data_IF_739850753758
#
_entry.id   IF_739850753758
#
_cell.length_a   1.000
_cell.length_b   1.000
_cell.length_c   1.000
_cell.angle_alpha   90.00
_cell.angle_beta   90.00
_cell.angle_gamma   90.00
#
_symmetry.space_group_name_H-M   'P 1'
#
loop_
_entity.id
_entity.type
_entity.pdbx_description
1 polymer ?
#
# COMPACT_ATOMS: atom_id res chain seq x y z
N UNK A 1 6.67 -24.60 -10.86
CA UNK A 1 5.23 -24.14 -11.08
C UNK A 1 5.12 -23.93 -12.53
N UNK A 2 6.55 -23.52 -12.85
CA UNK A 2 6.33 -23.31 -14.82
C UNK A 2 5.29 -21.85 -15.56
N UNK A 3 5.19 -21.05 -14.68
CA UNK A 3 3.99 -19.56 -15.25
C UNK A 3 5.60 -18.72 -15.71
N UNK A 4 5.07 -18.53 -16.53
CA UNK A 4 5.81 -17.54 -17.44
C UNK A 4 5.81 -15.87 -16.83
N UNK A 5 6.51 -15.60 -16.75
CA UNK A 5 6.49 -13.95 -15.91
C UNK A 5 5.77 -12.99 -16.49
N UNK A 6 4.65 -12.53 -16.07
CA UNK A 6 3.93 -11.18 -16.76
C UNK A 6 5.04 -9.97 -17.27
N UNK A 7 5.14 -9.60 -18.39
CA UNK A 7 5.77 -8.40 -18.69
C UNK A 7 6.11 -7.22 -18.56
N UNK A 8 4.74 -6.89 -17.11
CA UNK A 8 4.77 -6.36 -16.56
C UNK A 8 5.39 -6.28 -15.47
N UNK A 9 5.72 -7.36 -14.67
CA UNK A 9 6.69 -7.52 -13.87
C UNK A 9 8.17 -8.37 -13.99
N UNK A 10 8.06 -7.94 -15.26
CA UNK A 10 9.63 -8.04 -16.07
C UNK A 10 10.32 -7.31 -16.31
N UNK A 11 11.10 -6.90 -14.93
CA UNK A 11 12.21 -5.51 -15.01
C UNK A 11 13.67 -5.34 -14.87
N UNK A 12 13.73 -7.18 -14.51
CA UNK A 12 15.43 -6.86 -14.84
C UNK A 12 16.40 -6.41 -15.78
N UNK A 13 16.93 -5.80 -15.18
CA UNK A 13 17.74 -4.73 -16.81
C UNK A 13 16.82 -4.03 -17.63
N UNK A 14 15.61 -3.28 -17.47
CA UNK A 14 15.15 -2.40 -17.67
C UNK A 14 15.76 -0.88 -16.79
N UNK A 15 15.56 0.12 -17.88
CA UNK A 15 15.83 1.60 -17.31
C UNK A 15 14.42 2.08 -16.71
N UNK A 16 14.97 2.80 -15.40
CA UNK A 16 13.51 3.53 -14.73
C UNK A 16 12.50 3.93 -15.45
N UNK A 17 12.31 4.56 -16.90
CA UNK A 17 11.79 4.67 -17.40
C UNK A 17 11.04 3.83 -18.45
N UNK A 18 11.61 2.47 -18.68
CA UNK A 18 10.88 1.42 -18.56
C UNK A 18 9.68 0.47 -18.00
N UNK A 19 9.93 1.42 -16.94
CA UNK A 19 8.94 0.93 -15.36
C UNK A 19 7.80 1.53 -15.88
N UNK A 20 6.63 1.11 -15.98
CA UNK A 20 5.06 1.71 -15.89
C UNK A 20 4.72 1.53 -14.43
N UNK A 21 5.06 0.89 -13.59
CA UNK A 21 4.88 1.28 -12.12
C UNK A 21 5.57 2.31 -11.29
N UNK A 22 4.51 3.07 -10.42
CA UNK A 22 5.13 3.75 -9.55
C UNK A 22 5.26 3.34 -7.90
N UNK A 23 6.35 3.69 -7.26
CA UNK A 23 6.54 2.72 -6.30
C UNK A 23 7.08 4.00 -5.15
N UNK A 24 6.07 4.95 -4.03
CA UNK A 24 6.53 5.25 -2.93
C UNK A 24 7.16 5.51 -2.39
N UNK A 25 8.11 4.33 -1.81
CA UNK A 25 9.23 3.95 -1.31
C UNK A 25 10.40 4.59 -2.17
N UNK A 26 10.42 4.52 -3.47
CA UNK A 26 11.03 5.01 -4.27
C UNK A 26 11.12 6.69 -4.53
N UNK A 27 9.72 6.76 -4.37
CA UNK A 27 9.65 8.78 -4.22
C UNK A 27 10.19 9.34 -2.83
N UNK A 28 10.09 8.41 -1.89
CA UNK A 28 10.57 8.82 -0.21
C UNK A 28 11.81 8.99 -0.28
N UNK A 29 12.55 7.50 -0.11
CA UNK A 29 13.83 7.48 -0.07
C UNK A 29 14.91 8.28 -0.58
N UNK A 30 14.81 8.72 -1.49
CA UNK A 30 15.88 10.07 -1.89
C UNK A 30 17.34 9.53 -2.18
N UNK A 31 17.53 8.19 -2.59
CA UNK A 31 18.53 7.49 -2.95
C UNK A 31 19.07 6.70 -1.70
N UNK A 32 18.44 6.34 -0.06
CA UNK A 32 19.15 5.85 0.73
C UNK A 32 18.49 4.70 0.48
N UNK A 33 19.03 3.67 0.27
CA UNK A 33 18.69 2.10 0.46
C UNK A 33 18.65 1.05 1.64
N UNK A 34 18.64 2.07 2.70
CA UNK A 34 18.68 1.50 4.07
C UNK A 34 17.71 2.22 4.88
N UNK A 35 16.62 3.45 4.48
CA UNK A 35 15.79 3.63 5.09
C UNK A 35 14.33 2.86 5.22
N UNK A 36 14.07 2.25 5.57
CA UNK A 36 12.79 1.68 5.27
C UNK A 36 12.03 2.10 6.41
N UNK A 37 11.25 3.18 5.65
CA UNK A 37 10.01 3.71 6.57
C UNK A 37 8.90 3.12 6.50
N UNK A 38 7.95 3.12 8.10
CA UNK A 38 6.82 2.60 7.78
C UNK A 38 5.63 3.11 7.23
N UNK A 39 4.84 2.57 6.41
CA UNK A 39 3.70 3.34 5.98
C UNK A 39 3.21 4.61 6.85
N UNK A 40 3.04 3.36 8.16
CA UNK A 40 2.51 4.30 9.32
C UNK A 40 3.00 5.83 10.06
N UNK A 41 4.56 5.44 9.68
CA UNK A 41 5.10 6.62 10.23
C UNK A 41 5.02 7.94 8.78
N UNK A 42 5.10 7.78 7.68
CA UNK A 42 4.74 8.24 6.54
C UNK A 42 2.91 9.57 7.08
N UNK A 43 2.37 8.26 7.05
CA UNK A 43 1.18 9.15 6.94
C UNK A 43 1.17 9.89 8.45
N UNK A 44 1.65 9.73 9.41
CA UNK A 44 1.70 10.61 10.96
C UNK A 44 2.40 11.63 10.43
N UNK A 45 4.00 11.55 9.16
CA UNK A 45 4.58 12.76 8.66
C UNK A 45 3.77 13.49 7.77
N UNK A 46 2.79 12.76 7.25
CA UNK A 46 1.97 13.75 6.22
C UNK A 46 0.29 14.08 6.59
N UNK A 47 0.44 13.95 7.64
CA UNK A 47 -1.10 14.72 8.11
C UNK A 47 -2.15 13.72 7.86
N UNK A 48 -1.92 12.60 7.66
CA UNK A 48 -2.99 11.43 7.26
C UNK A 48 -3.07 10.82 8.09
N UNK A 49 -4.63 10.99 8.55
CA UNK A 49 -5.41 9.75 9.07
C UNK A 49 -4.71 8.19 9.16
N UNK A 50 -4.38 7.53 10.12
CA UNK A 50 -3.50 6.22 10.07
C UNK A 50 -4.89 5.09 9.40
N UNK A 51 -4.49 4.27 9.30
CA UNK A 51 -5.29 3.19 8.84
C UNK A 51 -5.57 2.35 10.01
N UNK A 52 -4.32 2.10 10.73
CA UNK A 52 -4.21 1.10 12.00
C UNK A 52 -4.38 1.22 13.39
N UNK A 53 -6.21 0.72 13.16
CA UNK A 53 -6.90 0.76 14.22
C UNK A 53 -7.15 -0.73 15.11
N UNK A 54 -7.16 -1.80 14.07
CA UNK A 54 -7.76 -2.98 14.44
C UNK A 54 -6.54 -3.69 14.62
N UNK A 55 -6.25 -4.66 13.25
CA UNK A 55 -4.86 -5.20 13.70
C UNK A 55 -3.88 -4.91 12.50
N UNK A 56 -2.38 -5.95 12.63
CA UNK A 56 -1.35 -5.73 12.40
C UNK A 56 -1.19 -5.86 11.29
N UNK A 57 0.26 -6.26 10.50
CA UNK A 57 0.83 -7.56 9.78
C UNK A 57 1.45 -8.76 10.77
N UNK A 58 1.21 -8.37 11.71
CA UNK A 58 1.89 -9.50 12.36
C UNK A 58 0.72 -10.50 12.78
N UNK A 59 -0.61 -9.60 12.49
CA UNK A 59 -2.06 -10.47 13.18
C UNK A 59 -2.81 -11.33 12.12
N UNK A 60 -2.38 -10.65 10.33
CA UNK A 60 -2.68 -11.62 9.56
C UNK A 60 -2.51 -12.83 9.92
N UNK A 61 -1.80 -13.63 10.21
CA UNK A 61 -1.95 -15.33 10.05
C UNK A 61 -3.04 -15.90 11.67
N UNK A 62 -2.77 -15.03 12.78
CA UNK A 62 -3.93 -15.32 13.79
C UNK A 62 -5.24 -15.50 13.07
N UNK A 63 -5.66 -14.43 12.38
CA UNK A 63 -6.78 -14.00 12.55
C UNK A 63 -7.15 -14.66 11.56
N UNK A 64 -6.33 -15.09 10.00
CA UNK A 64 -6.51 -16.04 8.99
C UNK A 64 -6.64 -17.86 9.59
N UNK A 65 -5.85 -17.96 10.46
CA UNK A 65 -6.09 -19.53 10.74
C UNK A 65 -6.66 -20.07 12.01
N UNK A 66 -6.83 -19.02 13.19
CA UNK A 66 -7.29 -19.17 14.40
C UNK A 66 -9.14 -18.11 14.28
N UNK A 67 -9.31 -17.04 13.95
CA UNK A 67 -9.99 -16.28 13.55
C UNK A 67 -11.58 -17.07 12.67
N UNK A 68 -10.85 -17.38 11.66
CA UNK A 68 -11.22 -17.63 10.59
C UNK A 68 -11.70 -16.41 9.98
N UNK A 69 -10.94 -15.16 9.72
CA UNK A 69 -12.25 -13.90 9.51
C UNK A 69 -11.32 -13.26 8.31
N UNK A 70 -12.06 -13.55 7.25
CA UNK A 70 -11.29 -13.31 6.09
C UNK A 70 -11.88 -11.56 5.49
N UNK A 71 -12.80 -11.29 5.96
CA UNK A 71 -13.32 -10.31 5.51
C UNK A 71 -12.36 -9.00 6.78
N UNK A 72 -12.03 -9.05 7.54
CA UNK A 72 -11.21 -7.91 8.77
C UNK A 72 -10.24 -7.84 8.03
N UNK A 73 -9.39 -9.34 7.31
CA UNK A 73 -8.29 -8.91 6.52
C UNK A 73 -8.19 -7.82 5.50
N UNK A 74 -9.09 -8.36 4.87
CA UNK A 74 -9.98 -7.89 3.15
C UNK A 74 -10.04 -5.83 4.09
N UNK A 75 -10.76 -5.64 4.93
CA UNK A 75 -10.94 -4.41 5.71
C UNK A 75 -9.63 -4.22 6.00
N UNK A 76 -8.52 -4.58 6.78
CA UNK A 76 -7.49 -4.60 6.58
C UNK A 76 -6.06 -3.96 5.75
N UNK A 77 -6.39 -4.76 4.61
CA UNK A 77 -6.17 -4.19 3.02
C UNK A 77 -6.17 -3.27 2.44
N UNK A 78 -7.86 -3.04 2.21
CA UNK A 78 -8.29 -2.05 2.17
C UNK A 78 -7.59 -0.78 2.12
N UNK A 79 -7.57 -0.60 3.54
CA UNK A 79 -6.99 0.78 4.49
C UNK A 79 -5.48 0.71 4.16
N UNK A 80 -4.86 0.22 4.08
CA UNK A 80 -3.68 0.34 3.20
C UNK A 80 -3.39 0.56 2.20
N UNK A 81 -4.31 0.20 1.06
CA UNK A 81 -4.09 0.68 -0.36
C UNK A 81 -5.11 2.38 -0.17
N UNK A 82 -5.51 2.65 0.53
CA UNK A 82 -6.41 4.16 0.94
C UNK A 82 -5.37 5.03 1.53
N UNK A 83 -4.57 4.61 2.28
CA UNK A 83 -3.49 5.56 2.61
C UNK A 83 -2.08 5.58 1.74
N UNK A 84 -1.94 4.53 1.20
CA UNK A 84 -0.71 4.43 0.09
C UNK A 84 -1.48 5.28 -1.12
N UNK A 85 -2.77 5.90 -1.67
CA UNK A 85 -2.97 6.56 -2.07
C UNK A 85 -3.16 8.28 -1.88
N UNK A 86 -3.82 8.24 -0.52
CA UNK A 86 -3.63 9.20 0.00
C UNK A 86 -2.03 10.35 0.47
N UNK A 87 -1.28 8.63 0.62
CA UNK A 87 0.08 9.47 0.79
C UNK A 87 0.81 9.81 -0.66
N UNK A 88 0.15 9.07 -1.66
CA UNK A 88 1.01 9.54 -2.94
C UNK A 88 0.46 10.82 -3.31
N UNK A 89 -1.29 11.27 -3.24
CA UNK A 89 -1.38 12.62 -3.50
C UNK A 89 -0.59 13.54 -2.68
N UNK A 90 -0.50 13.87 -1.36
CA UNK A 90 -0.02 14.20 -0.45
C UNK A 90 1.98 14.86 -0.83
N UNK A 91 2.32 13.80 -1.40
CA UNK A 91 3.86 13.40 -2.36
C UNK A 91 3.63 14.56 -3.29
N UNK A 92 2.60 14.74 -3.95
CA UNK A 92 2.72 15.46 -5.19
C UNK A 92 2.31 17.15 -4.81
N UNK A 93 1.99 17.40 -3.25
CA UNK A 93 1.11 18.09 -3.10
C UNK A 93 -0.34 18.62 -3.24
N UNK A 94 -0.80 17.29 -3.57
CA UNK A 94 -2.33 17.07 -3.64
C UNK A 94 -3.26 16.91 -2.83
N UNK A 95 -4.50 17.41 -2.44
CA UNK A 95 -5.35 17.24 -2.08
C UNK A 95 -6.10 16.20 -1.30
N UNK A 96 -6.21 15.97 0.10
CA UNK A 96 -6.63 14.17 0.11
C UNK A 96 -8.20 13.87 -0.32
N UNK A 97 -8.61 12.49 -1.09
CA UNK A 97 -9.93 12.00 -1.41
C UNK A 97 -10.73 11.86 -0.11
N UNK A 98 -11.97 12.80 0.02
CA UNK A 98 -13.00 12.57 0.92
C UNK A 98 -13.49 11.44 1.27
N UNK A 99 -13.72 11.11 2.34
CA UNK A 99 -14.44 9.25 2.72
C UNK A 99 -15.05 9.34 1.68
N UNK A 100 -16.53 10.15 1.65
CA UNK A 100 -17.39 9.61 0.47
C UNK A 100 -17.19 9.81 -1.15
N UNK A 101 -15.95 10.15 -1.19
CA UNK A 101 -15.30 9.68 -2.67
C UNK A 101 -14.67 7.64 -2.40
N UNK A 102 -15.06 7.52 -1.61
CA UNK A 102 -13.69 6.19 -1.25
C UNK A 102 -15.35 5.19 -1.33
N UNK A 103 -15.42 3.99 -2.31
CA UNK A 103 -15.87 3.17 -2.58
C UNK A 103 -15.25 1.93 -2.81
N UNK A 104 -15.63 0.99 -1.67
CA UNK A 104 -15.20 -0.90 -1.62
C UNK A 104 -16.49 -0.83 -2.25
N UNK A 105 -16.11 -1.92 -3.84
CA UNK A 105 -16.76 -3.04 -4.02
C UNK A 105 -16.40 -4.02 -4.21
N UNK A 106 -17.09 -5.06 -2.99
CA UNK A 106 -17.30 -6.35 -3.00
C UNK A 106 -17.81 -7.04 -3.90
N UNK A 107 -17.17 -7.97 -4.41
CA UNK A 107 -18.14 -9.09 -5.27
C UNK A 107 -18.11 -10.32 -4.70
N UNK A 108 -19.28 -10.19 -4.75
CA UNK A 108 -20.63 -11.04 -4.32
C UNK A 108 -19.81 -12.87 -4.69
#
# INVERSE_FOLDING_TARGET
NGISLPPSLDIAGKKPWEINHLDTMDLWKFGDYKAYTSLALLCHIFHIPTPKDDISGADVARVYYEEKDLDRIRIYCEKDVIALIQLFLKMKGDSLISEGNIHSVSVE
#
